data_IF_716952820186
#
_entry.id   IF_716952820186
#
_cell.length_a   1.000
_cell.length_b   1.000
_cell.length_c   1.000
_cell.angle_alpha   90.00
_cell.angle_beta   90.00
_cell.angle_gamma   90.00
#
_symmetry.space_group_name_H-M   'P 1'
#
loop_
_entity.id
_entity.type
_entity.pdbx_description
1 polymer ?
#
# COMPACT_ATOMS: atom_id res chain seq x y z
N UNK A 1 -1.42 7.28 -16.64
CA UNK A 1 -1.35 6.55 -15.44
C UNK A 1 -2.82 6.53 -14.94
N UNK A 2 -4.12 6.90 -15.51
CA UNK A 2 -5.34 6.64 -15.32
C UNK A 2 -5.57 5.50 -15.34
N UNK A 3 -5.42 4.44 -16.41
CA UNK A 3 -5.82 3.05 -16.30
C UNK A 3 -4.89 2.36 -15.36
N UNK A 4 -3.28 2.79 -15.09
CA UNK A 4 -2.62 1.68 -14.09
C UNK A 4 -3.45 2.16 -12.37
N UNK A 5 -3.57 3.13 -12.55
CA UNK A 5 -4.14 3.58 -10.68
C UNK A 5 -5.16 3.25 -10.98
N UNK A 6 -6.14 2.78 -11.63
CA UNK A 6 -7.47 2.33 -11.86
C UNK A 6 -7.65 0.32 -11.01
N UNK A 7 -6.66 -0.07 -11.93
CA UNK A 7 -6.26 -1.32 -11.80
C UNK A 7 -5.60 -2.17 -10.42
N UNK A 8 -4.65 -0.81 -10.20
CA UNK A 8 -4.25 -1.14 -8.73
C UNK A 8 -5.70 -0.72 -7.58
N UNK A 9 -6.24 0.08 -7.82
CA UNK A 9 -6.95 0.26 -6.95
C UNK A 9 -8.14 -0.48 -6.92
N UNK A 10 -8.53 -1.34 -7.74
CA UNK A 10 -9.57 -2.17 -7.57
C UNK A 10 -8.67 -3.70 -6.81
N UNK A 11 -7.93 -3.62 -7.15
CA UNK A 11 -6.82 -5.07 -6.33
C UNK A 11 -6.75 -4.69 -4.64
N UNK A 12 -6.56 -2.84 -4.56
CA UNK A 12 -6.42 -3.13 -2.93
C UNK A 12 -7.70 -3.08 -2.58
N UNK A 13 -9.02 -2.46 -3.09
CA UNK A 13 -10.16 -2.25 -2.81
C UNK A 13 -10.97 -3.87 -1.97
N UNK A 14 -10.26 -4.74 -3.22
CA UNK A 14 -10.18 -6.09 -2.60
C UNK A 14 -9.93 -6.74 -1.42
N UNK A 15 -8.61 -6.24 -1.51
CA UNK A 15 -7.03 -6.44 0.04
C UNK A 15 -8.27 -6.02 1.26
N UNK A 16 -8.56 -4.77 0.82
CA UNK A 16 -9.57 -3.53 2.07
C UNK A 16 -10.46 -4.63 2.43
N UNK A 17 -11.34 -5.06 1.76
CA UNK A 17 -12.35 -6.15 2.40
C UNK A 17 -12.32 -7.47 2.53
N UNK A 18 -10.98 -8.19 2.26
CA UNK A 18 -10.66 -9.29 2.54
C UNK A 18 -9.75 -9.54 3.63
N UNK A 19 -8.94 -8.65 3.79
CA UNK A 19 -7.50 -8.57 4.94
C UNK A 19 -7.77 -7.41 6.00
N UNK A 20 -8.53 -6.52 5.45
CA UNK A 20 -8.77 -5.26 6.62
C UNK A 20 -7.15 -4.65 6.87
N UNK A 21 -6.29 -4.88 6.36
CA UNK A 21 -5.25 -4.37 6.79
C UNK A 21 -4.76 -3.04 7.47
N UNK A 22 -4.39 -2.91 8.43
CA UNK A 22 -4.30 -1.53 9.44
C UNK A 22 -2.86 -0.86 8.08
N UNK A 23 -2.21 -0.81 7.68
CA UNK A 23 -1.27 -0.08 6.18
C UNK A 23 -1.38 -0.61 5.15
N UNK A 24 -1.05 -0.21 3.76
CA UNK A 24 -0.65 -0.77 2.56
C UNK A 24 0.80 0.02 2.29
N UNK A 25 1.19 -0.81 1.87
CA UNK A 25 2.60 -0.37 1.16
C UNK A 25 2.83 -0.69 -0.30
N UNK A 26 3.06 0.03 -1.32
CA UNK A 26 2.87 -0.05 -2.53
C UNK A 26 4.49 0.27 -3.08
N UNK A 27 5.26 -0.94 -2.75
CA UNK A 27 6.60 -0.88 -3.60
C UNK A 27 6.62 -1.17 -5.26
N UNK A 28 8.02 -1.13 -6.24
CA UNK A 28 8.29 -1.52 -7.35
C UNK A 28 8.52 -0.41 -8.50
N UNK A 29 8.75 -0.33 -9.47
CA UNK A 29 9.27 0.58 -10.37
C UNK A 29 8.33 1.38 -10.90
N UNK A 30 7.15 1.11 -11.06
CA UNK A 30 5.77 1.34 -11.15
C UNK A 30 4.78 2.43 -10.62
N UNK A 31 5.31 2.64 -8.88
CA UNK A 31 4.55 2.86 -7.99
C UNK A 31 5.66 4.39 -7.47
N UNK A 32 6.69 4.46 -8.26
CA UNK A 32 7.66 5.46 -7.79
C UNK A 32 7.28 6.45 -8.76
N UNK A 33 6.08 6.57 -9.64
CA UNK A 33 5.64 7.45 -10.90
C UNK A 33 4.86 8.85 -9.87
N UNK A 34 5.66 9.91 -8.97
CA UNK A 34 4.94 10.49 -8.25
C UNK A 34 3.03 11.03 -8.08
N UNK A 35 2.96 10.84 -9.14
CA UNK A 35 1.34 11.45 -9.76
C UNK A 35 0.59 9.99 -9.85
N UNK A 36 1.18 8.84 -9.39
CA UNK A 36 0.29 7.71 -9.31
C UNK A 36 -0.30 7.52 -7.75
N UNK A 37 0.46 8.08 -6.98
CA UNK A 37 -0.31 7.58 -5.51
C UNK A 37 -1.64 8.42 -5.47
N UNK A 38 -1.18 9.88 -5.85
CA UNK A 38 -2.75 10.47 -5.45
C UNK A 38 -4.22 9.90 -6.17
N UNK A 39 -3.79 9.58 -7.15
CA UNK A 39 -4.34 8.58 -8.31
C UNK A 39 -5.15 7.18 -7.72
N UNK A 40 -4.38 6.86 -7.33
CA UNK A 40 -4.60 5.61 -6.36
C UNK A 40 -5.70 6.28 -5.33
N UNK A 41 -5.00 6.72 -4.61
CA UNK A 41 -5.79 7.45 -3.30
C UNK A 41 -7.26 7.83 -3.65
N UNK A 42 -7.89 8.78 -4.41
CA UNK A 42 -8.85 9.00 -5.17
C UNK A 42 -9.45 7.23 -5.57
N UNK A 43 -9.11 6.84 -6.24
CA UNK A 43 -9.59 5.61 -6.61
C UNK A 43 -10.44 4.92 -6.28
N UNK A 44 -9.60 4.34 -4.85
CA UNK A 44 -9.56 3.63 -4.11
C UNK A 44 -11.22 3.91 -2.90
N UNK A 45 -10.96 5.15 -2.81
CA UNK A 45 -12.33 5.41 -2.05
C UNK A 45 -13.52 5.71 -2.95
N UNK A 46 -13.28 6.35 -4.08
CA UNK A 46 -14.18 6.04 -5.01
C UNK A 46 -14.93 4.64 -5.01
N UNK A 47 -14.43 3.88 -5.39
CA UNK A 47 -14.77 2.04 -5.31
C UNK A 47 -14.85 1.82 -4.06
N UNK A 48 -14.53 1.91 -2.99
CA UNK A 48 -15.12 2.03 -1.70
C UNK A 48 -16.55 2.38 -1.56
N UNK A 49 -16.72 3.35 -1.94
CA UNK A 49 -17.88 4.32 -2.05
C UNK A 49 -19.06 4.41 -0.21
N UNK A 50 -18.16 4.43 0.67
CA UNK A 50 -18.43 4.49 2.04
C UNK A 50 -18.87 3.23 2.82
N UNK A 51 -18.33 1.90 1.97
CA UNK A 51 -18.78 0.64 2.63
C UNK A 51 -17.72 0.45 3.56
N UNK A 52 -16.65 1.12 3.87
CA UNK A 52 -15.83 1.08 4.97
C UNK A 52 -15.94 2.06 5.45
N UNK A 53 -16.49 2.34 6.57
CA UNK A 53 -16.88 3.84 7.51
C UNK A 53 -14.97 3.84 8.24
N UNK A 54 -14.04 4.03 7.53
CA UNK A 54 -12.51 4.06 8.71
C UNK A 54 -12.01 5.44 8.62
N UNK A 55 -11.83 5.96 9.44
CA UNK A 55 -11.05 7.56 9.36
C UNK A 55 -9.85 7.46 8.53
N UNK A 56 -9.02 6.24 8.38
CA UNK A 56 -7.55 5.94 8.00
C UNK A 56 -8.29 6.08 6.13
N UNK A 57 -9.20 5.27 5.77
CA UNK A 57 -10.01 5.63 4.24
C UNK A 57 -10.51 6.82 4.09
N UNK A 58 -11.13 7.03 4.50
CA UNK A 58 -11.80 8.69 4.28
C UNK A 58 -11.03 9.84 4.43
N UNK A 59 -10.70 9.59 5.51
CA UNK A 59 -9.56 11.27 5.65
C UNK A 59 -8.33 11.01 5.81
N UNK A 60 -7.40 10.27 6.17
CA UNK A 60 -6.28 9.68 5.96
C UNK A 60 -5.31 8.64 5.16
N UNK A 61 -6.18 9.03 4.00
CA UNK A 61 -5.88 7.45 3.09
C UNK A 61 -4.18 7.78 2.73
N UNK A 62 -3.68 8.92 2.54
CA UNK A 62 -2.32 9.11 2.38
C UNK A 62 -1.39 8.49 3.38
N UNK A 63 -1.56 8.25 4.53
CA UNK A 63 -0.88 7.78 5.56
C UNK A 63 -1.19 6.05 5.72
N UNK A 64 -2.42 5.96 5.07
CA UNK A 64 -3.05 4.11 4.94
C UNK A 64 -2.32 3.62 3.77
N UNK A 65 -2.46 3.91 2.66
CA UNK A 65 -1.54 3.54 1.31
C UNK A 65 -0.29 4.68 1.37
N UNK A 66 0.88 3.88 1.62
CA UNK A 66 2.30 4.53 1.06
C UNK A 66 3.02 3.81 0.31
N UNK A 67 4.32 4.81 0.41
CA UNK A 67 5.27 4.03 -0.62
C UNK A 67 6.15 3.75 0.62
N UNK A 68 6.99 2.56 -0.13
CA UNK A 68 8.24 2.53 1.09
C UNK A 68 9.43 2.93 1.49
N UNK A 69 9.45 3.11 2.34
CA UNK A 69 10.01 4.31 3.56
C UNK A 69 11.91 3.69 3.18
N UNK A 70 12.08 2.52 2.80
CA UNK A 70 13.23 2.04 2.55
C UNK A 70 13.68 2.14 0.84
N UNK A 71 12.43 2.66 0.26
CA UNK A 71 13.11 2.80 -1.17
C UNK A 71 12.78 1.26 -2.04
N UNK A 72 14.33 1.25 -2.58
CA UNK A 72 14.42 0.25 -3.27
C UNK A 72 15.09 -1.15 -2.85
N UNK A 73 15.42 -0.69 -1.31
CA UNK A 73 16.18 -1.63 -0.31
C UNK A 73 15.52 -2.43 0.13
N UNK A 74 13.72 -2.33 0.36
CA UNK A 74 12.50 -2.97 1.44
C UNK A 74 13.38 -4.37 0.80
N UNK A 75 13.12 -5.14 0.00
CA UNK A 75 13.55 -6.59 -0.30
C UNK A 75 14.93 -7.03 0.36
N UNK A 76 15.92 -6.41 0.13
CA UNK A 76 17.37 -6.80 0.52
C UNK A 76 17.43 -6.43 2.04
N UNK A 77 16.86 -5.42 2.67
CA UNK A 77 16.86 -5.37 4.34
C UNK A 77 15.85 -6.03 4.56
N UNK A 78 14.92 -6.62 4.05
CA UNK A 78 13.48 -7.88 4.79
C UNK A 78 14.49 -8.75 4.70
N UNK A 79 15.36 -9.26 4.12
CA UNK A 79 16.35 -10.80 3.81
C UNK A 79 17.27 -10.82 5.16
N UNK A 80 17.72 -9.94 5.22
CA UNK A 80 18.71 -9.11 6.61
C UNK A 80 18.18 -9.12 7.60
N UNK A 81 17.04 -8.80 7.57
CA UNK A 81 16.10 -8.88 9.08
C UNK A 81 15.54 -10.11 9.27
N UNK A 82 15.55 -11.39 8.33
CA UNK A 82 15.01 -12.68 8.19
C UNK A 82 16.41 -13.18 8.66
N UNK A 83 17.77 -13.09 8.63
CA UNK A 83 19.05 -13.62 8.99
C UNK A 83 19.32 -13.32 10.56
N UNK A 84 19.24 -11.94 10.74
CA UNK A 84 19.27 -11.25 12.42
C UNK A 84 18.01 -12.48 13.30
N UNK A 85 16.80 -12.05 12.71
CA UNK A 85 15.45 -13.03 13.27
C UNK A 85 16.14 -14.66 13.28
N UNK A 86 16.38 -15.55 12.90
CA UNK A 86 17.10 -16.73 12.92
C UNK A 86 18.34 -16.59 13.76
N UNK A 87 19.61 -15.83 13.74
CA UNK A 87 20.00 -15.93 14.73
C UNK A 87 19.90 -15.59 15.99
N UNK A 88 18.91 -14.52 16.33
CA UNK A 88 18.37 -14.59 17.55
C UNK A 88 17.37 -15.75 18.18
N UNK A 89 16.89 -16.67 17.47
CA UNK A 89 16.07 -17.97 18.12
C UNK A 89 17.20 -18.98 18.79
N UNK A 90 18.44 -18.48 18.92
CA UNK A 90 19.15 -19.33 20.05
C UNK A 90 19.07 -18.93 21.13
#
# INVERSE_FOLDING_TARGET
>A
WDLEAHYIALALASYIYTLSPQRIVLGGGVSQQPQLMPLIHQKVQKLINGYVQSPQILENIAAYIVPPALGSHTGVLGAIALAERACQKE
#
